data_IF_489816388826
#
_entry.id   IF_489816388826
#
_cell.length_a   1.000
_cell.length_b   1.000
_cell.length_c   1.000
_cell.angle_alpha   90.00
_cell.angle_beta   90.00
_cell.angle_gamma   90.00
#
_symmetry.space_group_name_H-M   'P 1'
#
loop_
_entity.id
_entity.type
_entity.pdbx_description
1 polymer ?
#
# COMPACT_ATOMS: atom_id res chain seq x y z
N UNK A 1 18.93 8.84 -7.03
CA UNK A 1 18.39 8.17 -6.22
C UNK A 1 18.63 6.50 -6.56
N UNK A 2 19.28 6.28 -5.06
CA UNK A 2 19.69 4.77 -5.05
C UNK A 2 19.14 3.85 -3.97
N UNK A 3 18.60 2.84 -4.31
CA UNK A 3 17.94 1.83 -3.05
C UNK A 3 19.03 0.52 -3.15
N UNK A 4 18.60 0.36 -1.80
CA UNK A 4 19.53 -1.39 -1.53
C UNK A 4 18.26 -2.32 -1.84
N UNK A 5 17.12 -1.82 -1.52
CA UNK A 5 15.96 -3.01 -1.58
C UNK A 5 14.70 -1.95 -1.87
N UNK A 6 13.90 -2.84 -2.62
CA UNK A 6 12.80 -3.02 -2.90
C UNK A 6 11.46 -3.79 -2.40
N UNK A 7 10.27 -3.15 -1.82
CA UNK A 7 9.54 -4.15 -1.35
C UNK A 7 8.14 -3.76 -2.61
N UNK A 8 7.75 -5.08 -3.21
CA UNK A 8 6.62 -4.87 -4.12
C UNK A 8 5.36 -5.08 -3.24
N UNK A 9 4.08 -4.51 -3.37
CA UNK A 9 3.36 -4.88 -2.57
C UNK A 9 2.02 -5.25 -4.08
N UNK A 10 1.88 -6.49 -4.32
CA UNK A 10 0.82 -7.18 -5.29
C UNK A 10 -0.50 -7.81 -4.68
N UNK A 11 -1.21 -7.77 -6.08
CA UNK A 11 -2.70 -9.10 -5.62
C UNK A 11 -2.18 -9.83 -7.13
N UNK A 12 -1.42 -9.66 -7.55
CA UNK A 12 -1.29 -10.79 -9.05
C UNK A 12 -0.17 -12.00 -9.01
N UNK A 13 -1.10 -13.03 -9.44
CA UNK A 13 -0.46 -14.48 -9.55
C UNK A 13 1.35 -14.35 -9.53
N UNK A 14 1.62 -15.25 -9.01
CA UNK A 14 3.32 -15.05 -9.03
C UNK A 14 3.76 -14.74 -10.14
N UNK A 15 3.34 -15.95 -11.57
CA UNK A 15 4.27 -16.22 -12.72
C UNK A 15 3.35 -14.86 -13.04
N UNK A 16 2.69 -13.68 -13.12
CA UNK A 16 2.96 -12.47 -13.25
C UNK A 16 3.43 -11.68 -12.84
N UNK A 17 4.36 -11.81 -11.96
CA UNK A 17 5.04 -10.55 -10.65
C UNK A 17 7.03 -11.09 -11.69
N UNK A 18 7.21 -12.36 -11.72
CA UNK A 18 8.24 -12.87 -11.83
C UNK A 18 8.97 -12.38 -12.81
N UNK A 19 8.23 -12.38 -14.26
CA UNK A 19 9.09 -11.21 -14.99
C UNK A 19 9.19 -9.72 -14.56
N UNK A 20 8.31 -8.90 -13.97
CA UNK A 20 8.78 -7.83 -13.59
C UNK A 20 9.33 -7.53 -12.74
N UNK A 21 9.72 -8.86 -11.68
CA UNK A 21 11.02 -8.89 -11.06
C UNK A 21 12.47 -8.98 -11.63
N UNK A 22 12.36 -9.46 -12.71
CA UNK A 22 13.68 -9.80 -13.58
C UNK A 22 14.05 -9.21 -14.17
N UNK A 23 12.65 -7.87 -15.01
CA UNK A 23 13.24 -6.77 -15.60
C UNK A 23 13.85 -6.12 -14.62
N UNK A 24 13.18 -5.89 -13.57
CA UNK A 24 13.97 -4.59 -12.56
C UNK A 24 15.07 -4.76 -11.67
N UNK A 25 15.18 -5.98 -11.28
CA UNK A 25 16.78 -6.64 -11.01
C UNK A 25 17.88 -6.73 -12.30
N UNK A 26 17.26 -6.47 -13.62
CA UNK A 26 18.37 -6.59 -14.40
C UNK A 26 18.70 -4.39 -14.83
N UNK A 27 17.41 -3.79 -14.55
CA UNK A 27 18.11 -2.39 -14.92
C UNK A 27 19.07 -1.64 -13.58
N UNK A 28 18.61 -2.33 -12.16
CA UNK A 28 19.44 -1.48 -10.97
C UNK A 28 19.51 -3.13 -10.37
N UNK A 29 21.13 -3.04 -9.77
CA UNK A 29 21.47 -4.25 -8.95
C UNK A 29 21.03 -4.31 -7.71
N UNK A 30 19.76 -4.37 -7.80
CA UNK A 30 19.10 -4.06 -6.43
C UNK A 30 18.13 -5.29 -5.50
N UNK A 31 18.02 -5.43 -4.45
CA UNK A 31 17.51 -6.61 -4.17
C UNK A 31 15.98 -6.34 -3.93
N UNK A 32 14.79 -6.81 -4.42
CA UNK A 32 13.20 -7.05 -4.82
C UNK A 32 12.93 -8.36 -4.13
N UNK A 33 12.53 -7.77 -3.34
CA UNK A 33 11.00 -8.68 -2.95
C UNK A 33 9.52 -8.24 -2.96
N UNK A 34 8.99 -9.27 -3.01
CA UNK A 34 6.84 -8.92 -3.07
C UNK A 34 6.68 -9.35 -1.72
N UNK A 35 5.22 -8.77 -1.51
CA UNK A 35 4.52 -9.27 -0.83
C UNK A 35 3.26 -9.49 -1.20
N UNK A 36 2.51 -10.58 -1.07
CA UNK A 36 1.04 -10.21 -1.77
C UNK A 36 -0.02 -10.40 -0.53
N UNK A 37 -0.68 -8.99 -1.14
CA UNK A 37 -1.66 -8.85 -0.64
C UNK A 37 -2.89 -8.76 -1.01
N UNK A 38 -4.12 -9.27 -0.43
CA UNK A 38 -5.64 -9.73 -1.00
C UNK A 38 -6.16 -8.39 -0.46
N UNK A 39 -7.02 -7.96 -0.86
CA UNK A 39 -8.10 -6.14 -0.51
C UNK A 39 -9.16 -7.29 -1.24
N UNK A 40 -10.50 -6.48 -0.81
CA UNK A 40 -11.74 -6.95 -0.77
C UNK A 40 -11.99 -5.76 -1.46
N UNK A 41 -11.30 -4.61 -2.10
CA UNK A 41 -11.16 -3.53 -3.34
C UNK A 41 -9.76 -3.07 -3.17
N UNK A 42 -9.44 -2.26 -4.31
CA UNK A 42 -8.35 -1.53 -4.28
C UNK A 42 -8.67 0.00 -3.64
N UNK A 43 -9.16 0.39 -3.56
CA UNK A 43 -10.09 1.37 -2.67
C UNK A 43 -10.54 1.21 -1.17
N UNK A 44 -10.23 -0.13 -0.44
CA UNK A 44 -10.83 -0.16 0.85
C UNK A 44 -9.29 0.58 1.42
N UNK A 45 -9.94 1.91 2.06
CA UNK A 45 -8.54 2.36 2.73
C UNK A 45 -8.11 1.62 3.92
N UNK A 46 -9.38 0.68 4.63
CA UNK A 46 -8.85 0.12 6.13
C UNK A 46 -7.94 -0.99 5.97
N UNK A 47 -8.25 -1.76 4.67
CA UNK A 47 -7.78 -3.00 3.46
C UNK A 47 -6.22 -2.72 3.40
N UNK A 48 -5.77 -1.46 2.88
CA UNK A 48 -5.13 -0.48 2.55
C UNK A 48 -4.07 -0.60 3.88
N UNK A 49 -4.37 0.46 4.77
CA UNK A 49 -3.91 0.86 5.51
C UNK A 49 -2.96 -0.26 6.64
N UNK A 50 -3.43 -1.21 6.50
CA UNK A 50 -3.60 -2.37 7.21
C UNK A 50 -2.44 -2.96 6.53
N UNK A 51 -2.67 -3.44 5.48
CA UNK A 51 -1.47 -4.12 4.71
C UNK A 51 -0.24 -3.03 4.42
N UNK A 52 -0.39 -1.96 4.23
CA UNK A 52 0.74 -1.34 4.04
C UNK A 52 1.68 -1.03 5.53
N UNK A 53 0.90 -0.67 6.99
CA UNK A 53 1.60 -0.86 8.34
C UNK A 53 2.20 -2.07 8.61
N UNK A 54 1.79 -3.22 8.09
CA UNK A 54 2.13 -4.33 8.32
C UNK A 54 3.35 -4.72 7.66
N UNK A 55 3.69 -4.26 6.55
CA UNK A 55 4.61 -4.25 5.33
C UNK A 55 5.41 -3.51 6.56
N UNK A 56 5.10 -2.26 6.30
CA UNK A 56 6.31 -1.46 6.87
C UNK A 56 7.40 -1.91 8.52
N UNK A 57 6.14 -2.74 9.32
CA UNK A 57 6.54 -3.01 10.17
C UNK A 57 7.51 -4.47 10.50
N UNK A 58 7.08 -5.49 9.17
CA UNK A 58 7.61 -6.19 9.01
C UNK A 58 8.82 -5.94 8.09
N UNK A 59 9.37 -5.03 7.39
CA UNK A 59 10.46 -4.44 6.89
C UNK A 59 11.18 -4.16 8.15
N UNK A 60 11.39 -3.06 9.11
CA UNK A 60 11.87 -3.25 10.28
C UNK A 60 12.10 -4.27 10.96
N UNK A 61 11.52 -5.70 10.96
CA UNK A 61 11.88 -7.02 11.70
C UNK A 61 12.95 -7.35 10.66
N UNK A 62 12.52 -7.74 9.47
CA UNK A 62 13.59 -8.30 8.43
C UNK A 62 14.56 -7.81 8.08
N UNK A 63 14.94 -5.98 8.08
CA UNK A 63 15.76 -5.33 7.64
C UNK A 63 16.66 -4.48 8.86
N UNK A 64 16.03 -4.52 10.28
CA UNK A 64 16.39 -3.42 10.89
C UNK A 64 15.66 -2.51 11.21
N UNK A 65 16.04 -1.70 12.41
CA UNK A 65 14.67 -0.74 13.16
C UNK A 65 15.36 0.41 12.45
N UNK A 66 16.47 0.75 11.90
CA UNK A 66 17.38 1.66 11.67
C UNK A 66 17.11 1.46 9.85
N UNK A 67 16.22 2.41 9.12
CA UNK A 67 16.09 1.96 7.61
C UNK A 67 15.25 3.12 7.35
N UNK A 68 15.80 4.17 6.46
CA UNK A 68 14.83 5.33 5.81
C UNK A 68 13.72 4.26 5.05
N UNK A 69 12.49 5.07 5.30
CA UNK A 69 11.26 4.85 4.51
C UNK A 69 10.89 5.67 3.42
N UNK A 70 10.77 5.29 1.99
CA UNK A 70 10.53 5.65 0.82
C UNK A 70 9.38 5.39 0.36
N UNK A 71 7.92 6.54 0.18
CA UNK A 71 6.80 5.63 -0.19
C UNK A 71 6.34 6.06 -2.01
N UNK A 72 6.72 4.78 -3.05
CA UNK A 72 6.07 5.72 -4.35
C UNK A 72 4.08 5.62 -4.87
N UNK A 73 4.05 7.19 -4.72
CA UNK A 73 3.20 7.19 -4.99
C UNK A 73 2.03 7.02 -5.96
N UNK A 74 2.52 6.89 -7.28
CA UNK A 74 2.07 6.63 -8.78
C UNK A 74 1.63 5.41 -8.79
N UNK A 75 2.13 4.59 -8.33
CA UNK A 75 1.54 2.54 -8.51
C UNK A 75 0.67 2.83 -7.58
N UNK A 76 -0.83 2.33 -8.18
CA UNK A 76 -1.76 2.04 -7.35
C UNK A 76 -2.93 3.15 -7.82
N UNK A 77 -3.81 2.46 -7.01
CA UNK A 77 -5.49 3.82 -7.08
C UNK A 77 -4.75 4.83 -6.08
N UNK A 78 -5.41 5.77 -6.57
CA UNK A 78 -5.45 7.51 -5.76
C UNK A 78 -5.56 7.05 -3.91
N UNK A 79 -6.20 6.06 -3.44
CA UNK A 79 -6.68 5.74 -2.28
C UNK A 79 -4.79 5.16 -1.56
N UNK A 80 -4.45 4.28 -2.39
CA UNK A 80 -3.39 3.72 -2.11
C UNK A 80 -1.79 4.81 -1.56
N UNK A 81 -1.79 5.84 -2.75
CA UNK A 81 -0.88 7.25 -2.77
C UNK A 81 -1.29 7.91 -1.33
N UNK A 82 -3.05 7.76 -0.65
CA UNK A 82 -3.66 8.64 0.34
C UNK A 82 -2.68 7.96 1.20
N UNK A 83 -2.69 6.31 1.31
CA UNK A 83 -2.62 5.73 2.49
C UNK A 83 -0.97 6.06 2.99
N UNK A 84 -0.45 5.94 1.78
CA UNK A 84 1.37 6.19 1.86
C UNK A 84 1.49 7.46 2.69
N UNK A 85 1.01 8.43 2.91
CA UNK A 85 1.01 9.88 2.48
C UNK A 85 0.53 10.26 4.33
N UNK A 86 -0.35 9.17 4.23
CA UNK A 86 -0.93 9.27 6.07
C UNK A 86 0.14 8.31 6.90
N UNK A 87 0.58 7.20 6.49
CA UNK A 87 1.25 6.61 6.90
C UNK A 87 2.81 7.52 7.22
N UNK A 88 3.81 8.13 5.92
CA UNK A 88 4.46 8.70 6.06
C UNK A 88 4.38 9.94 7.37
N UNK A 89 3.11 10.65 7.17
CA UNK A 89 2.99 11.80 7.80
C UNK A 89 3.00 11.80 9.37
N UNK A 90 1.69 9.98 9.90
CA UNK A 90 1.63 9.62 11.34
C UNK A 90 3.01 8.73 11.88
N UNK A 91 2.60 7.48 11.48
CA UNK A 91 3.29 6.73 12.13
C UNK A 91 4.95 6.27 12.16
N UNK A 92 5.10 6.07 10.51
CA UNK A 92 6.60 5.83 9.76
C UNK A 92 7.09 6.97 9.22
N UNK A 93 7.44 8.14 9.46
CA UNK A 93 8.52 8.97 8.70
C UNK A 93 9.26 7.95 7.34
N UNK A 94 8.83 8.43 5.99
CA UNK A 94 9.30 8.38 4.89
C UNK A 94 9.33 9.60 4.05
N UNK A 95 10.67 9.30 2.84
CA UNK A 95 10.45 10.50 1.67
C UNK A 95 9.05 9.63 0.87
N UNK A 96 8.08 10.96 0.47
CA UNK A 96 7.50 10.27 -0.91
C UNK A 96 7.84 10.73 -1.87
N UNK A 97 7.89 9.80 -2.85
CA UNK A 97 8.26 9.81 -4.55
C UNK A 97 7.10 9.39 -5.69
N UNK A 98 7.21 10.33 -6.55
CA UNK A 98 6.33 10.31 -7.93
C UNK A 98 7.03 10.28 -9.25
N UNK A 99 6.53 9.06 -10.03
CA UNK A 99 7.20 8.98 -11.25
C UNK A 99 5.96 9.26 -12.48
N UNK A 100 7.07 10.09 -13.39
CA UNK A 100 5.78 10.34 -14.57
C UNK A 100 6.73 9.99 -15.94
N UNK A 101 5.71 10.05 -17.07
CA UNK A 101 6.78 9.54 -18.26
C UNK A 101 8.05 10.82 -18.42
N UNK A 102 7.52 12.20 -18.43
CA UNK A 102 8.10 12.61 -19.17
C UNK A 102 8.76 13.53 -17.82
N UNK A 103 9.32 13.25 -17.13
CA UNK A 103 9.77 14.16 -15.61
C UNK A 103 10.34 12.65 -14.77
N UNK A 104 10.61 11.82 -14.76
CA UNK A 104 11.09 10.69 -14.29
C UNK A 104 10.78 10.36 -13.16
N UNK A 105 11.44 9.83 -11.94
CA UNK A 105 11.22 9.90 -10.81
C UNK A 105 11.58 11.48 -9.93
N UNK A 106 10.65 12.17 -9.50
CA UNK A 106 10.57 13.38 -8.14
C UNK A 106 10.62 12.77 -6.85
N UNK A 107 10.97 13.59 -5.80
CA UNK A 107 10.76 13.99 -4.64
C UNK A 107 9.30 14.71 -4.58
N UNK A 108 8.40 14.22 -3.76
CA UNK A 108 7.18 14.92 -3.19
C UNK A 108 7.08 16.10 -1.84
N UNK A 109 6.86 16.79 -2.05
CA UNK A 109 6.66 17.66 -0.48
C UNK A 109 5.39 18.35 -0.68
N UNK A 110 4.72 17.47 0.56
CA UNK A 110 3.19 17.98 0.85
C UNK A 110 3.07 19.25 2.13
N UNK A 111 3.02 20.35 1.38
CA UNK A 111 3.15 21.84 1.85
C UNK A 111 2.31 22.35 2.73
N UNK A 112 1.65 20.93 3.78
CA UNK A 112 1.55 21.15 5.12
C UNK A 112 1.08 20.01 6.06
N UNK A 113 1.44 20.27 7.33
CA UNK A 113 1.68 19.14 8.27
C UNK A 113 0.66 18.23 8.17
N UNK A 114 0.13 16.71 8.35
CA UNK A 114 -0.66 16.04 8.44
C UNK A 114 -0.43 15.47 9.48
N UNK A 115 -0.99 15.96 10.83
CA UNK A 115 -1.95 14.86 12.02
C UNK A 115 -2.53 13.81 11.91
N UNK A 116 -1.76 12.16 11.46
CA UNK A 116 -2.95 10.99 11.13
C UNK A 116 -2.55 10.23 12.09
N UNK A 117 -3.70 9.56 13.15
CA UNK A 117 -3.63 8.55 13.69
C UNK A 117 -4.88 7.61 13.10
N UNK A 118 -4.56 6.33 12.65
CA UNK A 118 -5.61 5.65 12.47
C UNK A 118 -6.32 4.82 13.65
N UNK A 119 -7.56 5.19 13.69
CA UNK A 119 -8.12 4.55 14.69
C UNK A 119 -9.19 3.21 13.93
N UNK A 120 -8.53 2.25 14.34
CA UNK A 120 -9.45 0.89 13.82
C UNK A 120 -10.80 1.24 14.34
N UNK A 121 -12.21 0.94 13.63
CA UNK A 121 -13.25 1.07 14.06
C UNK A 121 -13.41 -0.09 14.54
N UNK A 122 -13.40 -0.68 15.93
CA UNK A 122 -13.99 -1.67 16.06
C UNK A 122 -15.18 -1.94 15.61
N UNK A 123 -15.10 -3.30 14.86
CA UNK A 123 -16.26 -3.87 14.41
C UNK A 123 -16.62 -4.04 15.50
N UNK A 124 -17.24 -3.65 16.90
CA UNK A 124 -18.54 -3.92 17.55
C UNK A 124 -19.00 -5.19 17.41
N UNK A 125 -19.46 -5.88 17.71
CA UNK A 125 -20.44 -6.82 18.08
C UNK A 125 -21.43 -6.54 17.83
N UNK A 126 -22.06 -5.69 16.69
CA UNK A 126 -23.15 -5.65 16.21
C UNK A 126 -23.44 -6.66 14.95
N UNK A 127 -23.28 -7.90 15.09
CA UNK A 127 -24.26 -9.08 14.55
C UNK A 127 -25.42 -9.49 15.08
N UNK A 128 -25.64 -8.87 16.78
CA UNK A 128 -26.79 -9.43 17.29
C UNK A 128 -28.09 -8.33 16.38
N UNK A 129 -27.66 -7.09 15.88
CA UNK A 129 -28.29 -6.27 15.27
C UNK A 129 -28.83 -6.81 13.47
N UNK A 130 -27.81 -7.11 12.79
CA UNK A 130 -27.41 -7.48 11.21
C UNK A 130 -28.74 -8.88 10.99
N UNK A 131 -28.50 -9.30 11.93
CA UNK A 131 -29.38 -10.72 11.70
C UNK A 131 -31.05 -10.63 11.32
N UNK A 132 -31.29 -9.64 12.44
CA UNK A 132 -33.14 -8.77 12.82
C UNK A 132 -33.00 -8.14 11.51
N UNK A 133 -32.18 -7.07 11.00
CA UNK A 133 -32.48 -6.52 9.63
C UNK A 133 -32.48 -7.16 8.19
N UNK A 134 -31.56 -8.20 8.29
CA UNK A 134 -31.28 -9.37 6.98
C UNK A 134 -32.47 -9.98 6.63
N UNK A 135 -33.85 -10.00 7.18
CA UNK A 135 -35.01 -10.29 7.27
C UNK A 135 -35.98 -9.63 6.07
N UNK A 136 -35.55 -7.89 6.30
CA UNK A 136 -36.13 -6.91 5.72
C UNK A 136 -35.53 -6.46 3.90
N UNK A 137 -33.96 -6.87 4.25
CA UNK A 137 -33.46 -6.56 2.53
C UNK A 137 -33.09 -7.35 1.11
N UNK A 138 -33.89 -8.32 1.67
CA UNK A 138 -33.83 -9.68 0.54
C UNK A 138 -34.92 -9.67 -0.28
N UNK A 139 -35.54 -8.26 -0.33
CA UNK A 139 -36.60 -7.90 -1.53
C UNK A 139 -36.00 -7.24 -2.55
N UNK A 140 -34.94 -6.43 -2.51
CA UNK A 140 -34.43 -5.57 -3.68
C UNK A 140 -32.69 -6.17 -3.97
N UNK A 141 -32.55 -6.91 -5.12
CA UNK A 141 -31.72 -7.23 -5.34
C UNK A 141 -31.34 -6.43 -6.98
N UNK A 142 -30.54 -5.35 -7.02
CA UNK A 142 -29.53 -5.82 -8.39
C UNK A 142 -28.35 -4.97 -8.75
N UNK A 143 -27.59 -5.61 -9.24
CA UNK A 143 -26.16 -5.47 -9.92
C UNK A 143 -25.10 -4.32 -9.82
N UNK A 144 -24.07 -4.60 -9.17
CA UNK A 144 -22.72 -4.05 -10.49
C UNK A 144 -21.79 -4.76 -9.94
N UNK A 145 -21.14 -5.33 -10.74
CA UNK A 145 -19.62 -6.55 -10.70
C UNK A 145 -18.76 -5.34 -11.26
N UNK A 146 -17.70 -4.68 -10.88
CA UNK A 146 -16.74 -4.53 -11.97
C UNK A 146 -15.12 -4.17 -10.99
N UNK A 147 -14.40 -5.18 -11.41
CA UNK A 147 -12.96 -5.17 -10.90
C UNK A 147 -11.95 -4.40 -11.83
N UNK A 148 -10.81 -3.47 -10.98
CA UNK A 148 -9.47 -3.54 -11.39
C UNK A 148 -8.50 -3.62 -9.94
N UNK A 149 -7.32 -4.40 -10.80
CA UNK A 149 -6.04 -4.69 -10.21
C UNK A 149 -5.56 -3.59 -10.11
N UNK A 150 -4.09 -3.51 -9.20
CA UNK A 150 -3.34 -2.48 -8.98
C UNK A 150 -2.16 -2.17 -8.37
N UNK A 151 -1.02 -2.49 -8.47
CA UNK A 151 0.58 -2.97 -7.93
C UNK A 151 1.18 -1.32 -6.85
N UNK A 152 1.40 -1.65 -6.19
CA UNK A 152 2.26 -0.55 -4.83
C UNK A 152 3.37 -1.16 -4.73
N UNK A 153 4.65 -0.26 -4.42
CA UNK A 153 5.63 -0.46 -4.71
C UNK A 153 6.27 0.59 -3.24
N UNK A 154 6.69 -0.39 -2.09
CA UNK A 154 7.65 0.45 -1.17
C UNK A 154 9.25 0.21 -1.39
N UNK A 155 9.86 1.22 -1.22
CA UNK A 155 10.92 1.60 -1.08
C UNK A 155 11.78 1.69 0.03
N UNK A 156 12.93 1.24 0.22
CA UNK A 156 13.56 1.94 1.43
C UNK A 156 14.77 1.92 2.12
N UNK A 157 15.42 2.76 1.99
CA UNK A 157 16.85 2.67 2.52
C UNK A 157 17.06 3.88 3.75
N UNK A 158 17.91 4.38 4.81
CA UNK A 158 18.96 5.26 5.08
C UNK A 158 20.18 5.00 5.06
N UNK A 159 21.11 5.58 5.26
CA UNK A 159 22.89 6.03 5.31
C UNK A 159 22.92 6.03 6.70
N UNK A 160 24.05 5.31 6.90
CA UNK A 160 25.30 6.41 7.74
C UNK A 160 25.53 5.84 8.97
#
# INVERSE_FOLDING_TARGET
MSFDRIVLLNNFPEAEVKPYIGWLQGIKNVSVSTRQVTLASPTNFAEIYVAASDTVQQCSVDFGSDIDLTFHLSPGTPAMAAVWILIAAGRYPAELIESSREQGVKAVTIPFEIAAEYLPRLREKQELSIAGLKKQYAKNANCFSYKPATISILETVDNS
#
